data_IF_319697000771
#
_entry.id   IF_319697000771
#
_cell.length_a   1.000
_cell.length_b   1.000
_cell.length_c   1.000
_cell.angle_alpha   90.00
_cell.angle_beta   90.00
_cell.angle_gamma   90.00
#
_symmetry.space_group_name_H-M   'P 1'
#
loop_
_entity.id
_entity.type
_entity.pdbx_description
1 polymer ?
#
# COMPACT_ATOMS: atom_id res chain seq x y z
N UNK A 1 9.15 20.06 -12.10
CA UNK A 1 7.65 20.21 -11.13
C UNK A 1 8.35 19.72 -9.69
N UNK A 2 7.42 20.14 -8.50
CA UNK A 2 7.81 19.33 -7.22
C UNK A 2 7.27 17.64 -7.17
N UNK A 3 8.29 17.29 -6.84
CA UNK A 3 7.67 15.65 -6.79
C UNK A 3 6.29 15.73 -5.39
N UNK A 4 5.02 15.39 -6.02
CA UNK A 4 3.58 15.52 -5.09
C UNK A 4 3.88 14.18 -4.11
N UNK A 5 3.32 14.75 -2.67
CA UNK A 5 3.58 13.45 -1.51
C UNK A 5 1.81 13.73 -1.25
N UNK A 6 1.85 12.02 -0.31
CA UNK A 6 0.57 12.09 -0.09
C UNK A 6 -0.24 12.99 1.00
N UNK A 7 1.23 13.74 1.77
CA UNK A 7 0.80 15.44 2.55
C UNK A 7 -0.06 16.19 2.26
N UNK A 8 -0.09 15.62 0.43
CA UNK A 8 -0.38 17.10 -0.52
C UNK A 8 -1.82 16.58 -0.35
N UNK A 9 -2.71 15.96 -0.29
CA UNK A 9 -4.07 15.20 -0.45
C UNK A 9 -5.00 16.06 0.66
N UNK A 10 -5.95 16.11 0.87
CA UNK A 10 -6.91 16.23 1.85
C UNK A 10 -7.05 15.52 2.35
N UNK A 11 -7.57 15.45 3.76
CA UNK A 11 -7.77 14.65 5.04
C UNK A 11 -8.56 13.72 4.48
N UNK A 12 -10.09 14.16 3.40
CA UNK A 12 -10.80 13.18 3.19
C UNK A 12 -10.33 12.23 1.69
N UNK A 13 -9.62 13.14 1.18
CA UNK A 13 -8.84 12.22 0.31
C UNK A 13 -7.51 11.14 0.77
N UNK A 14 -7.01 11.77 1.83
CA UNK A 14 -6.48 10.58 2.37
C UNK A 14 -7.20 9.34 2.98
N UNK A 15 -8.06 9.23 3.05
CA UNK A 15 -8.82 8.55 4.15
C UNK A 15 -9.66 7.51 2.94
N UNK A 16 -9.79 7.74 1.62
CA UNK A 16 -10.20 7.44 0.66
C UNK A 16 -9.13 6.73 -0.66
N UNK A 17 -7.77 7.51 -0.41
CA UNK A 17 -7.22 6.74 -1.46
C UNK A 17 -6.72 5.78 -1.39
N UNK A 18 -6.51 4.75 -2.42
CA UNK A 18 -5.79 3.06 -2.66
C UNK A 18 -7.37 2.46 -2.11
N UNK A 19 -6.99 1.35 -2.83
CA UNK A 19 -7.80 0.24 -3.02
C UNK A 19 -7.95 -0.73 -1.93
N UNK A 20 -7.03 -0.71 -0.61
CA UNK A 20 -6.97 -1.48 -0.24
C UNK A 20 -5.71 -2.52 -0.05
N UNK A 21 -5.66 -3.95 0.77
CA UNK A 21 -4.57 -4.76 -0.05
C UNK A 21 -5.27 -5.42 -0.84
N UNK A 22 -4.67 -5.90 -1.83
CA UNK A 22 -5.13 -6.93 -3.16
C UNK A 22 -4.54 -6.14 -4.40
N UNK A 23 -4.42 -6.83 -5.49
CA UNK A 23 -4.64 -6.40 -6.92
C UNK A 23 -6.17 -5.62 -7.10
N UNK A 24 -5.75 -5.11 -8.23
CA UNK A 24 -7.04 -4.24 -8.79
C UNK A 24 -8.42 -5.38 -9.44
N UNK A 25 -7.52 -6.69 -10.62
CA UNK A 25 -8.61 -7.47 -10.29
C UNK A 25 -9.04 -8.74 -9.64
N UNK A 26 -8.81 -8.09 -8.16
CA UNK A 26 -9.52 -8.93 -6.86
C UNK A 26 -10.80 -8.56 -6.66
N UNK A 27 -12.00 -8.71 -6.71
CA UNK A 27 -13.17 -8.62 -5.91
C UNK A 27 -13.05 -7.35 -4.83
N UNK A 28 -14.05 -6.54 -5.15
CA UNK A 28 -14.10 -5.57 -3.76
C UNK A 28 -14.08 -6.20 -2.66
N UNK A 29 -14.95 -7.01 -2.58
CA UNK A 29 -15.20 -7.64 -0.83
C UNK A 29 -14.10 -8.59 -0.13
N UNK A 30 -13.26 -9.00 -1.42
CA UNK A 30 -12.35 -9.74 -0.70
C UNK A 30 -10.99 -9.25 -0.44
N UNK A 31 -10.73 -8.18 -0.86
CA UNK A 31 -9.48 -6.95 -0.50
C UNK A 31 -10.26 -6.27 0.70
N UNK A 32 -11.47 -5.68 0.38
CA UNK A 32 -11.78 -5.45 2.18
C UNK A 32 -11.72 -6.44 3.14
N UNK A 33 -12.30 -7.71 2.94
CA UNK A 33 -12.18 -8.82 3.92
C UNK A 33 -10.40 -8.59 4.24
N UNK A 34 -9.43 -9.24 3.47
CA UNK A 34 -8.07 -9.14 3.79
C UNK A 34 -7.45 -7.80 4.33
N UNK A 35 -8.13 -6.50 4.10
CA UNK A 35 -7.52 -5.62 4.67
C UNK A 35 -8.01 -5.05 5.91
N UNK A 36 -9.18 -5.78 5.98
CA UNK A 36 -9.77 -5.60 7.51
C UNK A 36 -8.85 -6.53 8.78
N UNK A 37 -8.50 -7.91 7.79
CA UNK A 37 -8.10 -8.52 9.18
C UNK A 37 -6.39 -8.27 8.71
N UNK A 38 -6.08 -7.97 8.10
CA UNK A 38 -4.71 -7.12 8.02
C UNK A 38 -4.44 -6.18 9.30
N UNK A 39 -5.74 -5.24 9.37
CA UNK A 39 -5.56 -3.84 10.11
C UNK A 39 -5.79 -4.72 11.47
N UNK A 40 -5.99 -6.28 11.63
CA UNK A 40 -5.67 -6.20 13.06
C UNK A 40 -4.30 -6.22 13.47
N UNK A 41 -3.36 -6.56 12.69
CA UNK A 41 -1.86 -6.87 12.55
C UNK A 41 -1.03 -5.49 12.60
N UNK A 42 -1.51 -5.03 11.69
CA UNK A 42 -0.70 -3.75 11.28
C UNK A 42 -1.67 -2.38 11.31
N UNK A 43 -1.03 -1.68 12.10
CA UNK A 43 -1.91 -0.39 12.49
C UNK A 43 -1.16 0.91 11.37
N UNK A 44 0.32 0.94 11.54
CA UNK A 44 0.84 2.12 10.88
C UNK A 44 1.35 1.20 9.47
N UNK A 45 1.00 0.44 8.74
CA UNK A 45 1.24 0.05 7.55
C UNK A 45 -0.11 0.63 6.69
N UNK A 46 0.59 1.54 6.29
CA UNK A 46 -0.47 1.85 5.69
C UNK A 46 -0.64 1.90 3.76
N UNK A 47 -1.10 1.04 3.73
CA UNK A 47 -1.76 0.32 2.16
C UNK A 47 -1.91 1.44 1.32
N UNK A 48 -2.73 2.82 1.38
CA UNK A 48 -2.82 4.03 1.24
C UNK A 48 -1.66 4.50 0.84
N UNK A 49 -0.48 4.50 1.48
CA UNK A 49 0.59 5.85 1.19
C UNK A 49 1.33 4.54 -0.08
N UNK A 50 1.32 3.31 0.34
CA UNK A 50 1.76 2.44 -1.01
C UNK A 50 1.26 2.53 -2.49
N UNK A 51 -0.14 2.78 -2.12
CA UNK A 51 -1.23 3.00 -3.52
C UNK A 51 -0.41 3.93 -3.89
N UNK A 52 -0.67 5.19 -2.95
CA UNK A 52 0.02 6.15 -3.45
C UNK A 52 1.50 6.67 -4.15
N UNK A 53 2.49 5.89 -3.37
CA UNK A 53 3.30 5.53 -4.25
C UNK A 53 4.01 5.02 -5.39
N UNK A 54 2.54 3.75 -5.45
CA UNK A 54 2.65 3.14 -6.99
C UNK A 54 1.75 4.41 -8.23
N UNK A 55 1.26 5.39 -7.61
CA UNK A 55 0.37 5.90 -8.67
C UNK A 55 1.84 7.00 -9.00
N UNK A 56 2.61 7.64 -8.02
CA UNK A 56 3.56 8.62 -8.34
C UNK A 56 4.80 8.11 -8.86
N UNK A 57 5.13 6.90 -8.98
CA UNK A 57 5.88 5.98 -9.16
C UNK A 57 6.48 5.96 -10.24
N UNK A 58 7.28 5.90 -11.41
CA UNK A 58 6.94 5.74 -12.78
C UNK A 58 8.38 4.75 -12.81
N UNK A 59 9.58 4.02 -11.91
CA UNK A 59 11.04 3.45 -12.34
C UNK A 59 10.35 2.06 -11.74
N UNK A 60 11.43 1.30 -12.11
CA UNK A 60 11.10 -0.06 -11.17
C UNK A 60 11.83 0.21 -10.21
N UNK A 61 13.07 0.94 -10.06
CA UNK A 61 13.58 1.26 -8.35
C UNK A 61 12.67 2.15 -7.72
N UNK A 62 11.76 2.96 -8.04
CA UNK A 62 10.65 3.91 -7.23
C UNK A 62 9.89 2.37 -6.66
N UNK A 63 9.22 1.57 -7.66
CA UNK A 63 8.18 0.05 -6.96
C UNK A 63 8.91 -0.47 -5.95
N UNK A 64 10.26 -0.42 -6.27
CA UNK A 64 11.22 -1.39 -5.23
C UNK A 64 10.95 -0.77 -4.35
N UNK A 65 11.37 0.77 -4.23
CA UNK A 65 11.74 1.61 -2.77
C UNK A 65 10.23 1.60 -2.09
N UNK A 66 9.21 1.57 -2.85
CA UNK A 66 7.64 1.83 -2.29
C UNK A 66 6.94 0.17 -1.96
N UNK A 67 7.61 -0.52 -2.20
CA UNK A 67 7.17 -2.47 -1.65
C UNK A 67 7.57 -2.24 -0.72
N UNK A 68 9.45 -1.88 -0.35
CA UNK A 68 10.50 -2.02 0.85
C UNK A 68 9.95 -1.13 1.93
N UNK A 69 8.87 0.13 1.57
CA UNK A 69 8.91 1.37 2.51
C UNK A 69 7.68 0.53 3.03
N UNK A 70 6.91 -0.09 2.53
CA UNK A 70 5.29 -1.17 2.59
C UNK A 70 5.61 -2.36 3.73
N UNK A 71 7.28 -2.77 3.40
CA UNK A 71 7.17 -3.87 4.22
C UNK A 71 7.75 -3.69 5.55
N UNK A 72 8.62 -2.93 5.75
CA UNK A 72 9.17 -2.03 6.52
C UNK A 72 8.45 -1.50 7.55
N UNK A 73 7.38 -0.97 7.11
CA UNK A 73 5.63 -0.36 8.40
C UNK A 73 5.12 -1.77 8.81
N UNK A 74 5.20 -2.60 7.85
CA UNK A 74 4.27 -3.92 8.21
C UNK A 74 5.36 -4.68 9.45
N UNK A 75 6.40 -5.01 9.03
CA UNK A 75 7.71 -5.39 10.16
C UNK A 75 7.33 -4.69 11.57
N UNK A 76 7.28 -3.08 11.39
CA UNK A 76 7.07 -2.32 12.53
C UNK A 76 6.05 -3.01 13.73
N UNK A 77 4.95 -2.92 13.00
CA UNK A 77 3.74 -3.11 13.92
C UNK A 77 3.55 -4.56 14.28
N UNK A 78 4.37 -5.67 13.36
CA UNK A 78 4.61 -7.10 14.00
C UNK A 78 5.76 -6.97 15.00
N UNK A 79 6.55 -6.71 14.88
CA UNK A 79 7.24 -6.45 16.49
C UNK A 79 7.06 -5.70 17.58
N UNK A 80 5.41 -5.11 17.07
CA UNK A 80 5.47 -4.07 18.05
C UNK A 80 3.72 -4.46 18.59
N UNK A 81 3.35 -5.73 18.58
CA UNK A 81 2.31 -6.61 19.12
C UNK A 81 2.39 -6.90 20.67
N UNK A 82 1.08 -6.46 20.78
CA UNK A 82 1.47 -6.79 22.57
C UNK A 82 1.82 -7.97 23.32
N UNK A 83 2.45 -7.19 24.42
CA UNK A 83 3.28 -7.86 24.99
C UNK A 83 3.01 -9.54 25.37
N UNK A 84 1.70 -9.61 26.24
CA UNK A 84 0.15 -11.31 26.39
C UNK A 84 0.93 -12.00 25.15
N UNK A 85 0.87 -11.37 23.74
CA UNK A 85 0.36 -12.60 22.64
C UNK A 85 1.18 -12.45 22.06
N UNK A 86 2.69 -11.94 22.58
CA UNK A 86 3.73 -11.27 22.03
C UNK A 86 4.37 -12.95 20.51
N UNK A 87 4.58 -13.74 21.70
CA UNK A 87 5.18 -14.79 21.35
C UNK A 87 4.50 -15.28 20.13
N UNK A 88 3.37 -15.11 19.84
CA UNK A 88 2.17 -16.02 18.66
C UNK A 88 1.93 -14.81 17.49
N UNK A 89 1.70 -13.57 18.07
CA UNK A 89 1.05 -12.84 17.01
C UNK A 89 2.23 -12.42 16.33
N UNK A 90 3.62 -12.08 17.16
CA UNK A 90 4.81 -11.44 16.39
C UNK A 90 5.38 -12.43 15.14
N UNK A 91 5.43 -13.81 15.48
CA UNK A 91 5.99 -14.65 14.07
C UNK A 91 4.68 -14.84 12.89
N UNK A 92 3.55 -14.68 13.35
CA UNK A 92 2.56 -14.92 12.13
C UNK A 92 2.02 -13.14 11.45
N UNK A 93 2.78 -12.40 12.10
CA UNK A 93 2.84 -10.90 11.84
C UNK A 93 3.74 -10.84 10.79
N UNK A 94 4.94 -11.01 11.32
CA UNK A 94 6.04 -11.52 10.26
C UNK A 94 5.82 -12.09 8.65
N UNK A 95 5.11 -13.83 9.10
CA UNK A 95 5.04 -14.00 7.99
C UNK A 95 4.20 -13.62 7.18
N UNK A 96 2.69 -12.76 7.64
CA UNK A 96 1.74 -12.02 7.09
C UNK A 96 2.65 -11.32 6.20
N UNK A 97 3.34 -10.11 6.66
CA UNK A 97 4.05 -9.22 6.15
C UNK A 97 4.90 -9.99 5.18
N UNK A 98 5.61 -10.78 5.37
CA UNK A 98 6.73 -11.15 3.73
C UNK A 98 5.79 -11.91 2.92
N UNK A 99 4.76 -12.79 3.28
CA UNK A 99 4.20 -13.01 2.38
C UNK A 99 3.12 -11.83 0.82
N UNK A 100 2.40 -10.77 1.84
CA UNK A 100 1.94 -9.72 0.92
C UNK A 100 3.40 -8.94 0.21
N UNK A 101 4.36 -8.70 1.13
CA UNK A 101 5.73 -8.47 0.08
C UNK A 101 6.45 -9.15 -0.83
N UNK A 102 6.33 -10.49 -0.67
CA UNK A 102 6.08 -11.43 -2.07
C UNK A 102 5.07 -10.98 -3.33
N UNK A 103 4.20 -11.39 -2.69
CA UNK A 103 2.87 -10.89 -3.63
C UNK A 103 2.88 -9.43 -4.33
N UNK A 104 3.05 -7.82 -3.60
CA UNK A 104 3.73 -6.77 -4.33
C UNK A 104 4.81 -7.01 -4.98
N UNK A 105 5.89 -7.46 -4.87
CA UNK A 105 7.46 -7.58 -5.46
C UNK A 105 7.02 -8.58 -6.79
N UNK A 106 5.64 -9.47 -6.73
CA UNK A 106 5.83 -10.86 -7.88
C UNK A 106 4.76 -9.78 -8.78
N UNK A 107 3.45 -9.46 -8.53
CA UNK A 107 2.50 -8.73 -9.20
C UNK A 107 1.96 -7.55 -9.24
N UNK A 108 3.01 -6.44 -8.40
CA UNK A 108 2.29 -5.20 -8.69
C UNK A 108 2.87 -3.98 -9.18
N UNK A 109 3.74 -4.94 -10.38
CA UNK A 109 4.39 -4.44 -11.84
C UNK A 109 3.30 -4.35 -12.74
N UNK A 110 2.23 -5.39 -12.90
CA UNK A 110 1.28 -6.17 -13.67
C UNK A 110 0.11 -5.37 -13.22
N UNK A 111 -0.17 -4.92 -11.89
CA UNK A 111 -1.64 -4.67 -11.63
C UNK A 111 -2.15 -3.52 -10.66
N UNK A 112 -0.75 -2.19 -10.71
CA UNK A 112 -1.32 -1.13 -10.14
C UNK A 112 -0.29 -0.10 -10.36
N UNK A 113 1.21 -0.39 -10.60
CA UNK A 113 2.05 0.51 -10.69
C UNK A 113 2.26 1.19 -11.80
N UNK A 114 2.43 2.58 -11.74
CA UNK A 114 2.83 3.24 -13.01
C UNK A 114 4.09 3.64 -13.65
N UNK A 115 4.19 3.36 -15.01
CA UNK A 115 5.27 3.12 -15.27
C UNK A 115 5.20 4.52 -16.57
N UNK A 116 6.38 5.14 -16.12
CA UNK A 116 6.73 6.54 -17.15
C UNK A 116 8.22 7.16 -17.35
N UNK A 117 7.81 8.16 -18.06
CA UNK A 117 9.10 9.09 -17.89
C UNK A 117 9.64 9.70 -16.95
N UNK A 118 8.87 9.85 -16.00
CA UNK A 118 8.95 11.05 -14.51
C UNK A 118 7.68 10.97 -13.48
N UNK A 119 7.69 11.89 -12.49
CA UNK A 119 6.93 11.37 -12.00
C UNK A 119 5.29 12.45 -12.29
N UNK A 120 3.99 11.72 -12.21
CA UNK A 120 3.13 12.41 -12.25
C UNK A 120 2.45 13.53 -10.99
N UNK A 121 1.65 14.87 -12.11
CA UNK A 121 1.22 15.94 -10.92
C UNK A 121 0.58 15.00 -9.88
N UNK A 122 0.04 15.93 -9.13
CA UNK A 122 -0.87 15.55 -8.09
C UNK A 122 -2.58 15.51 -8.75
N UNK A 123 -3.08 16.53 -9.85
CA UNK A 123 -3.82 16.20 -10.48
C UNK A 123 -4.07 15.10 -11.50
N UNK A 124 -3.08 14.99 -12.07
CA UNK A 124 -2.65 13.23 -13.09
C UNK A 124 -3.51 12.26 -12.09
N UNK A 125 -3.45 12.38 -10.91
CA UNK A 125 -3.04 10.69 -9.46
C UNK A 125 -4.51 10.52 -9.33
N UNK A 126 -5.01 12.27 -9.21
CA UNK A 126 -6.33 12.43 -8.40
C UNK A 126 -7.37 12.33 -9.60
N UNK A 127 -7.06 12.61 -11.17
CA UNK A 127 -7.99 12.32 -12.37
C UNK A 127 -8.34 11.06 -12.30
N UNK A 128 -7.40 9.85 -12.38
CA UNK A 128 -7.36 8.77 -12.62
C UNK A 128 -8.07 7.79 -11.29
N UNK A 129 -8.02 8.25 -10.18
CA UNK A 129 -8.67 7.92 -9.24
C UNK A 129 -10.04 8.02 -9.03
N UNK A 130 -10.20 9.19 -9.21
CA UNK A 130 -11.63 9.61 -9.51
C UNK A 130 -12.45 8.69 -10.49
N UNK A 131 -11.99 8.72 -11.90
CA UNK A 131 -12.30 7.61 -12.59
C UNK A 131 -12.50 6.24 -12.24
N UNK A 132 -11.71 5.62 -11.62
CA UNK A 132 -11.85 4.39 -11.29
C UNK A 132 -12.90 4.05 -10.17
N UNK A 133 -13.36 4.99 -9.27
CA UNK A 133 -14.60 5.23 -7.71
C UNK A 133 -15.73 5.80 -8.41
N UNK A 134 -15.98 5.90 -9.67
CA UNK A 134 -17.40 6.57 -9.60
C UNK A 134 -17.99 5.30 -11.52
#
# INVERSE_FOLDING_TARGET
MARPSFADLTPAQQAHFGNGLGPSWLPNWLRTSITETASWFFKDASWRHHDFGYSLGYTKAHRRQYDWKFYRAMLRDAVSQPALIWIVAAPVAILIATLFFLAVRAFGGRSGFHFGTGYRSLEQILSDYGATNS
#
